data_IF_998797066063
#
_entry.id   IF_998797066063
#
_cell.length_a   1.000
_cell.length_b   1.000
_cell.length_c   1.000
_cell.angle_alpha   90.00
_cell.angle_beta   90.00
_cell.angle_gamma   90.00
#
_symmetry.space_group_name_H-M   'P 1'
#
loop_
_entity.id
_entity.type
_entity.pdbx_description
1 polymer ?
#
# COMPACT_ATOMS: atom_id res chain seq x y z
N UNK A 1 -3.94 37.82 -0.48
CA UNK A 1 -3.31 36.19 -0.58
C UNK A 1 -3.44 35.80 1.22
N UNK A 2 -4.56 34.54 1.29
CA UNK A 2 -4.34 34.54 2.81
C UNK A 2 -3.16 33.63 3.64
N UNK A 3 -2.80 34.24 4.47
CA UNK A 3 -1.35 33.87 5.58
C UNK A 3 -2.08 32.84 6.14
N UNK A 4 -3.07 32.82 6.48
CA UNK A 4 -4.07 31.82 6.99
C UNK A 4 -4.16 30.45 6.43
N UNK A 5 -3.99 30.44 5.40
CA UNK A 5 -3.65 28.54 4.54
C UNK A 5 -2.29 28.58 5.12
N UNK A 6 -1.89 28.36 6.06
CA UNK A 6 -0.56 27.06 6.16
C UNK A 6 -1.01 26.35 7.79
N UNK A 7 -1.21 26.61 8.87
CA UNK A 7 -0.26 25.98 9.91
C UNK A 7 -1.62 24.67 9.80
N UNK A 8 -2.63 24.57 10.09
CA UNK A 8 -3.49 23.87 10.49
C UNK A 8 -3.70 22.58 9.39
N UNK A 9 -3.49 22.78 8.10
CA UNK A 9 -2.85 22.08 7.09
C UNK A 9 -1.76 21.61 7.28
N UNK A 10 -0.61 21.87 7.23
CA UNK A 10 0.42 21.28 7.51
C UNK A 10 0.32 20.43 8.60
N UNK A 11 0.08 21.11 10.06
CA UNK A 11 -0.06 20.37 11.31
C UNK A 11 -0.67 18.57 10.72
N UNK A 12 -2.01 18.85 10.04
CA UNK A 12 -2.81 17.39 9.45
C UNK A 12 -2.10 16.49 8.87
N UNK A 13 -1.54 17.61 8.19
CA UNK A 13 -0.12 16.76 6.78
C UNK A 13 0.52 16.12 7.56
N UNK A 14 0.92 16.30 8.34
CA UNK A 14 2.27 16.13 9.33
C UNK A 14 1.89 14.47 10.06
N UNK A 15 0.77 15.00 10.95
CA UNK A 15 0.20 14.00 11.61
C UNK A 15 -0.60 13.00 10.78
N UNK A 16 -0.88 13.14 9.51
CA UNK A 16 -1.42 11.93 8.70
C UNK A 16 -0.03 11.40 8.08
N UNK A 17 1.14 11.67 7.31
CA UNK A 17 2.09 11.19 7.47
C UNK A 17 2.97 10.63 8.67
N UNK A 18 2.91 10.66 10.03
CA UNK A 18 3.49 10.42 10.96
C UNK A 18 1.72 9.10 10.92
N UNK A 19 1.27 8.95 10.93
CA UNK A 19 0.46 7.63 10.87
C UNK A 19 0.36 6.29 10.02
N UNK A 20 0.30 7.23 8.83
CA UNK A 20 0.78 6.17 7.61
C UNK A 20 2.02 5.78 7.76
N UNK A 21 2.86 6.26 8.18
CA UNK A 21 4.51 5.22 8.22
C UNK A 21 4.80 4.09 9.21
N UNK A 22 3.72 4.47 10.60
CA UNK A 22 3.58 3.96 11.79
C UNK A 22 2.87 2.94 11.48
N UNK A 23 1.42 2.90 10.41
CA UNK A 23 0.66 1.53 10.10
C UNK A 23 1.65 1.04 8.77
N UNK A 24 2.69 1.77 8.47
CA UNK A 24 3.59 0.60 7.28
C UNK A 24 4.27 0.13 8.32
N UNK A 25 4.97 0.40 9.48
CA UNK A 25 5.83 -0.36 10.34
C UNK A 25 4.84 -1.83 10.93
N UNK A 26 3.51 -1.27 11.12
CA UNK A 26 2.62 -2.50 11.75
C UNK A 26 2.54 -3.33 10.66
N UNK A 27 1.90 -2.74 9.38
CA UNK A 27 2.17 -4.21 7.88
C UNK A 27 3.37 -5.02 8.12
N UNK A 28 4.65 -4.12 7.96
CA UNK A 28 5.62 -4.94 7.97
C UNK A 28 5.53 -5.91 9.17
N UNK A 29 5.55 -5.38 10.23
CA UNK A 29 6.08 -6.25 11.41
C UNK A 29 4.72 -7.22 11.36
N UNK A 30 3.31 -7.39 10.85
CA UNK A 30 2.65 -8.65 10.55
C UNK A 30 2.78 -9.41 9.30
N UNK A 31 3.85 -8.91 8.64
CA UNK A 31 4.42 -9.50 7.51
C UNK A 31 3.64 -9.39 6.38
N UNK A 32 3.04 -7.92 6.60
CA UNK A 32 1.60 -7.95 5.23
C UNK A 32 3.40 -7.25 3.61
N UNK A 33 3.16 -7.46 3.12
CA UNK A 33 3.77 -7.22 2.11
C UNK A 33 3.85 -6.23 0.85
N UNK A 34 2.44 -5.59 0.48
CA UNK A 34 1.88 -4.93 -0.09
C UNK A 34 0.35 -4.20 0.21
N UNK A 35 -0.14 -3.39 0.19
CA UNK A 35 -1.19 -2.83 0.26
C UNK A 35 -1.54 -2.12 -1.52
N UNK A 36 -2.64 -2.75 -1.80
CA UNK A 36 -3.50 -2.13 -3.08
C UNK A 36 -4.47 -0.70 -2.32
N UNK A 37 -4.36 -0.14 -4.04
CA UNK A 37 -5.41 1.03 -4.13
C UNK A 37 -6.79 0.37 -4.69
N UNK A 38 -7.48 0.76 -3.92
CA UNK A 38 -8.75 -0.43 -4.35
C UNK A 38 -9.27 1.07 -5.92
N UNK A 39 -9.30 2.09 -6.05
CA UNK A 39 -9.78 3.11 -6.56
C UNK A 39 -8.79 3.31 -7.85
N UNK A 40 -7.28 3.18 -8.01
CA UNK A 40 -6.80 2.61 -8.89
C UNK A 40 -6.40 1.75 -9.69
N UNK A 41 -6.20 0.69 -8.35
CA UNK A 41 -5.79 -0.87 -8.66
C UNK A 41 -4.54 -1.32 -8.70
N UNK A 42 -3.81 -0.10 -7.99
CA UNK A 42 -2.57 -0.10 -8.03
C UNK A 42 -1.64 -0.73 -6.95
N UNK A 43 -0.88 -1.54 -6.76
CA UNK A 43 -0.15 -2.38 -5.80
C UNK A 43 0.98 -1.39 -5.66
N UNK A 44 1.32 -1.67 -4.24
CA UNK A 44 2.48 -1.07 -3.88
C UNK A 44 3.19 -1.90 -2.50
N UNK A 45 4.30 -1.82 -2.62
CA UNK A 45 5.17 -2.27 -1.34
C UNK A 45 4.89 -1.84 -0.28
N UNK A 46 4.62 -2.62 0.55
CA UNK A 46 4.74 -2.52 2.20
C UNK A 46 6.57 -2.38 2.66
N UNK A 47 6.72 -1.23 3.35
CA UNK A 47 8.62 -1.30 4.06
C UNK A 47 8.89 0.26 4.30
N UNK A 48 9.69 0.52 5.20
CA UNK A 48 10.20 1.96 5.17
C UNK A 48 11.09 2.86 4.36
N UNK A 49 11.80 1.81 3.20
CA UNK A 49 12.57 2.48 2.41
C UNK A 49 11.64 2.59 1.12
N UNK A 50 10.48 1.40 1.06
CA UNK A 50 9.35 2.01 -0.27
C UNK A 50 8.58 3.53 0.43
N UNK A 51 8.41 3.37 1.77
CA UNK A 51 7.57 4.92 2.38
C UNK A 51 7.61 5.88 1.91
N UNK A 52 8.67 5.92 2.12
CA UNK A 52 9.54 7.33 1.34
C UNK A 52 9.46 7.54 -0.65
N UNK A 53 9.39 6.41 -0.89
CA UNK A 53 9.53 6.22 -2.54
C UNK A 53 7.78 6.29 -2.87
N UNK A 54 7.03 5.75 -1.35
CA UNK A 54 5.67 5.71 -2.41
C UNK A 54 5.19 6.87 -2.68
N UNK A 55 4.73 6.56 -4.12
CA UNK A 55 4.27 8.03 -4.65
C UNK A 55 3.20 8.23 -4.48
N UNK A 56 2.88 9.27 -3.13
CA UNK A 56 1.49 9.81 -2.46
C UNK A 56 0.90 8.94 -1.19
N UNK A 57 1.45 8.10 -1.41
CA UNK A 57 0.79 7.07 0.11
C UNK A 57 1.27 7.85 1.23
N UNK A 58 2.10 8.29 1.14
CA UNK A 58 2.33 9.49 2.98
C UNK A 58 1.16 10.03 2.93
N UNK A 59 0.80 10.08 2.06
CA UNK A 59 -0.32 11.54 2.10
C UNK A 59 -2.02 11.01 1.75
N UNK A 60 -2.01 9.29 1.40
CA UNK A 60 -3.11 9.22 0.85
C UNK A 60 -3.88 8.60 2.20
N UNK A 61 -5.08 8.68 2.60
CA UNK A 61 -6.18 8.04 3.23
C UNK A 61 -5.85 6.80 3.09
N UNK A 62 -5.17 5.56 4.01
CA UNK A 62 -5.45 4.54 3.86
C UNK A 62 -6.22 3.64 4.57
N UNK A 63 -7.50 4.13 5.06
CA UNK A 63 -8.46 3.23 5.58
C UNK A 63 -9.51 2.30 4.81
N UNK A 64 -8.96 2.51 3.21
CA UNK A 64 -9.78 1.78 1.96
C UNK A 64 -9.21 1.25 1.42
N UNK A 65 -7.49 1.19 2.17
CA UNK A 65 -6.87 0.23 1.02
C UNK A 65 -7.04 -1.15 1.70
N UNK A 66 -6.73 -2.42 0.83
CA UNK A 66 -6.02 -3.75 0.74
C UNK A 66 -4.73 -3.71 1.29
N UNK A 67 -4.85 -5.01 2.42
CA UNK A 67 -3.59 -5.17 2.50
C UNK A 67 -3.09 -6.54 2.39
N UNK A 68 -2.17 -7.06 1.83
CA UNK A 68 -2.14 -7.90 0.87
C UNK A 68 -0.53 -8.80 1.45
N UNK A 69 -0.88 -10.56 2.38
CA UNK A 69 0.20 -10.74 2.03
C UNK A 69 0.75 -11.96 1.27
N UNK A 70 1.41 -12.41 0.50
CA UNK A 70 1.77 -12.83 -0.46
C UNK A 70 1.63 -14.64 0.60
N UNK A 71 0.57 -15.30 -0.17
CA UNK A 71 0.39 -16.18 0.66
C UNK A 71 1.20 -17.67 -0.35
N UNK A 72 1.71 -17.17 -1.88
CA UNK A 72 2.26 -18.53 -2.00
C UNK A 72 3.65 -18.46 -1.80
N UNK A 73 4.79 -19.37 -1.22
CA UNK A 73 6.03 -19.47 -0.92
C UNK A 73 6.93 -19.38 -2.08
N UNK A 74 6.38 -19.17 -3.13
CA UNK A 74 7.41 -19.69 -4.12
C UNK A 74 8.68 -18.56 -4.56
N UNK A 75 6.94 -17.40 -5.27
CA UNK A 75 7.19 -15.98 -5.83
C UNK A 75 6.50 -15.07 -5.07
N UNK A 76 6.91 -13.75 -4.75
CA UNK A 76 6.71 -12.82 -4.46
C UNK A 76 5.64 -12.64 -5.39
N UNK A 77 4.36 -11.91 -5.49
CA UNK A 77 3.15 -11.12 -6.38
C UNK A 77 4.34 -10.27 -6.99
N UNK A 78 5.28 -9.18 -6.54
CA UNK A 78 5.75 -8.16 -7.67
C UNK A 78 6.93 -8.33 -8.68
N UNK A 79 7.17 -10.00 -8.19
CA UNK A 79 7.96 -10.44 -9.55
C UNK A 79 7.45 -11.00 -10.76
N UNK A 80 6.15 -11.35 -10.52
CA UNK A 80 5.38 -11.46 -11.99
C UNK A 80 4.75 -9.99 -13.03
N UNK A 81 4.53 -10.14 -14.69
CA UNK A 81 4.57 -9.30 -15.29
C UNK A 81 2.85 -8.62 -14.57
N UNK A 82 2.93 -6.93 -14.97
CA UNK A 82 2.13 -6.29 -15.10
C UNK A 82 1.02 -7.04 -15.83
N UNK A 83 -0.61 -7.28 -15.38
CA UNK A 83 -1.58 -8.10 -16.52
C UNK A 83 -1.61 -9.37 -15.70
N UNK A 84 -0.54 -9.80 -14.79
CA UNK A 84 -0.51 -10.90 -14.44
C UNK A 84 -1.96 -11.70 -13.46
N UNK A 85 -2.81 -12.29 -13.60
CA UNK A 85 -4.01 -12.65 -13.02
C UNK A 85 -3.03 -13.22 -11.53
N UNK A 86 -3.59 -12.41 -10.37
CA UNK A 86 -3.34 -13.27 -8.96
C UNK A 86 -4.30 -13.49 -8.30
N UNK A 87 -4.43 -14.73 -7.55
CA UNK A 87 -5.46 -15.18 -6.75
C UNK A 87 -5.47 -14.61 -4.86
N UNK A 88 -6.35 -13.81 -5.21
CA UNK A 88 -6.02 -13.44 -3.71
C UNK A 88 -7.08 -14.23 -2.31
N UNK A 89 -6.38 -14.44 -1.08
CA UNK A 89 -7.28 -15.01 -0.27
C UNK A 89 -7.46 -14.70 1.10
N UNK A 90 -8.42 -14.59 1.81
CA UNK A 90 -8.27 -14.10 2.95
C UNK A 90 -7.30 -14.92 3.90
N UNK A 91 -7.03 -13.82 4.66
CA UNK A 91 -5.74 -14.35 5.50
C UNK A 91 -5.78 -15.61 5.96
N UNK A 92 -7.09 -15.66 7.57
CA UNK A 92 -7.35 -16.63 8.00
C UNK A 92 -8.35 -17.62 7.79
N UNK A 93 -9.42 -17.94 7.22
CA UNK A 93 -10.01 -18.85 6.30
C UNK A 93 -9.45 -19.40 5.42
N UNK A 94 -8.43 -18.64 4.56
CA UNK A 94 -7.73 -19.43 3.01
C UNK A 94 -8.79 -19.29 2.06
N UNK A 95 -9.75 -18.70 2.30
CA UNK A 95 -10.88 -18.84 1.55
C UNK A 95 -10.84 -17.54 0.27
N UNK A 96 -10.77 -18.20 -0.80
CA UNK A 96 -10.89 -17.48 -2.00
C UNK A 96 -11.36 -15.98 -2.07
N UNK A 97 -11.03 -14.85 -2.07
CA UNK A 97 -11.62 -13.73 -2.35
C UNK A 97 -11.82 -12.80 -3.90
N UNK A 98 -11.10 -13.24 -4.42
CA UNK A 98 -11.00 -12.40 -5.67
C UNK A 98 -9.66 -12.84 -6.93
N UNK A 99 -9.68 -12.60 -7.88
CA UNK A 99 -8.64 -12.52 -8.71
C UNK A 99 -7.99 -10.92 -9.63
N UNK A 100 -6.81 -10.62 -8.53
CA UNK A 100 -6.66 -9.40 -8.84
C UNK A 100 -5.70 -9.20 -10.48
N UNK A 101 -5.74 -8.54 -10.84
CA UNK A 101 -4.92 -8.75 -12.49
C UNK A 101 -3.66 -7.18 -11.61
N UNK A 102 -2.71 -7.83 -11.97
CA UNK A 102 -1.42 -7.42 -11.12
C UNK A 102 -1.43 -5.97 -11.94
N UNK A 103 -1.25 -4.58 -11.13
CA UNK A 103 -1.05 -3.48 -11.29
C UNK A 103 0.00 -2.73 -10.39
N UNK A 104 1.64 -2.87 -11.31
CA UNK A 104 1.84 -2.18 -10.27
C UNK A 104 2.59 -0.64 -10.33
N UNK A 105 2.83 0.14 -9.15
CA UNK A 105 3.01 1.13 -9.10
C UNK A 105 4.23 1.94 -9.86
N UNK A 106 4.30 2.52 -10.67
CA UNK A 106 5.14 2.55 -11.86
C UNK A 106 6.39 3.18 -11.09
N UNK A 107 5.95 3.53 -9.50
CA UNK A 107 7.16 4.67 -8.64
C UNK A 107 7.78 3.68 -7.46
N UNK A 108 6.78 2.78 -7.06
CA UNK A 108 7.23 1.61 -6.14
C UNK A 108 8.05 0.33 -6.53
N UNK A 109 8.08 0.10 -7.77
CA UNK A 109 8.66 -1.07 -8.53
C UNK A 109 9.64 -0.82 -9.79
N UNK A 110 10.37 0.38 -9.17
CA UNK A 110 11.09 1.17 -10.40
C UNK A 110 12.57 -0.17 -10.20
#
# INVERSE_FOLDING_TARGET
MDKSMNLEKVIALGKKVKANKQLYEELSAAGFEYVLNPKTDELHKVGLADFWGSHNLKNANLDNFLYLKNLSDAVPMHEYPDGTGIPIYHLETRQHLMNYVLNKCKHCFV
#
